data_IF_866912927354
#
_entry.id   IF_866912927354
#
_cell.length_a   1.000
_cell.length_b   1.000
_cell.length_c   1.000
_cell.angle_alpha   90.00
_cell.angle_beta   90.00
_cell.angle_gamma   90.00
#
_symmetry.space_group_name_H-M   'P 1'
#
loop_
_entity.id
_entity.type
_entity.pdbx_description
1 polymer ?
#
# COMPACT_ATOMS: atom_id res chain seq x y z
N UNK A 1 -15.16 -18.56 2.54
CA UNK A 1 -13.70 -19.28 2.64
C UNK A 1 -13.92 -20.01 4.34
N UNK A 2 -13.12 -20.98 4.35
CA UNK A 2 -13.10 -21.88 5.14
C UNK A 2 -12.00 -21.35 6.25
N UNK A 3 -11.42 -20.26 6.05
CA UNK A 3 -10.78 -19.93 6.98
C UNK A 3 -10.34 -18.72 7.20
N UNK A 4 -11.52 -17.76 6.65
CA UNK A 4 -11.97 -15.60 6.63
C UNK A 4 -10.86 -15.18 5.75
N UNK A 5 -10.88 -13.98 4.98
CA UNK A 5 -9.98 -13.13 4.46
C UNK A 5 -8.82 -12.89 5.28
N UNK A 6 -9.17 -12.32 6.35
CA UNK A 6 -8.02 -11.83 7.37
C UNK A 6 -7.01 -12.83 7.18
N UNK A 7 -7.54 -14.17 7.85
CA UNK A 7 -6.10 -15.24 8.13
C UNK A 7 -5.19 -15.53 6.65
N UNK A 8 -6.23 -15.27 5.24
CA UNK A 8 -5.21 -15.67 4.35
C UNK A 8 -3.96 -14.42 3.98
N UNK A 9 -4.68 -12.87 4.50
CA UNK A 9 -3.65 -11.74 4.82
C UNK A 9 -2.74 -12.06 5.58
N UNK A 10 -3.34 -12.20 7.00
CA UNK A 10 -2.07 -12.15 8.10
C UNK A 10 -0.90 -13.33 7.31
N UNK A 11 -1.38 -14.45 7.21
CA UNK A 11 -0.36 -15.51 6.62
C UNK A 11 0.67 -14.88 5.75
N UNK A 12 -0.01 -14.13 4.39
CA UNK A 12 1.16 -13.33 3.54
C UNK A 12 1.68 -12.86 4.30
N UNK A 13 1.25 -11.84 5.14
CA UNK A 13 2.53 -11.05 6.12
C UNK A 13 3.54 -12.20 7.16
N UNK A 14 3.03 -13.22 7.74
CA UNK A 14 3.51 -14.23 8.67
C UNK A 14 4.41 -14.40 7.95
N UNK A 15 4.41 -15.29 6.16
CA UNK A 15 5.83 -15.83 5.35
C UNK A 15 6.59 -14.69 5.53
N UNK A 16 6.41 -13.89 4.87
CA UNK A 16 7.53 -12.56 4.89
C UNK A 16 8.08 -12.15 6.16
N UNK A 17 7.61 -12.09 6.87
CA UNK A 17 8.31 -11.57 8.67
C UNK A 17 8.94 -12.72 8.80
N UNK A 18 8.52 -14.26 9.06
CA UNK A 18 9.30 -15.10 9.25
C UNK A 18 9.58 -14.93 11.06
N UNK A 19 8.31 -14.79 11.17
CA UNK A 19 9.03 -14.60 13.03
C UNK A 19 10.06 -13.59 13.66
N UNK A 20 10.70 -12.54 12.65
CA UNK A 20 10.92 -11.47 13.04
C UNK A 20 10.30 -10.12 13.56
N UNK A 21 8.80 -10.38 13.22
CA UNK A 21 8.39 -9.00 13.76
C UNK A 21 7.15 -9.44 14.42
N UNK A 22 6.61 -9.30 15.28
CA UNK A 22 5.29 -9.07 15.95
C UNK A 22 3.82 -9.15 15.45
N UNK A 23 2.51 -9.43 16.05
CA UNK A 23 1.48 -8.71 15.05
C UNK A 23 1.21 -7.30 15.49
N UNK A 24 1.63 -6.53 16.42
CA UNK A 24 1.83 -4.95 16.07
C UNK A 24 2.34 -4.30 14.50
N UNK A 25 3.22 -5.30 14.02
CA UNK A 25 3.66 -4.53 12.79
C UNK A 25 3.01 -4.90 11.50
N UNK A 26 2.14 -6.11 12.10
CA UNK A 26 0.84 -6.93 10.90
C UNK A 26 -0.12 -5.43 10.95
N UNK A 27 -0.29 -4.84 12.34
CA UNK A 27 -1.26 -3.85 12.31
C UNK A 27 -0.85 -2.18 12.02
N UNK A 28 0.02 -1.97 11.85
CA UNK A 28 0.92 -1.02 11.70
C UNK A 28 1.25 -0.57 9.77
N UNK A 29 1.38 -2.19 9.80
CA UNK A 29 1.19 -1.79 8.22
C UNK A 29 0.14 -1.61 7.88
N UNK A 30 -0.72 -2.55 7.62
CA UNK A 30 -2.21 -2.75 7.54
C UNK A 30 -3.13 -1.23 7.49
N UNK A 31 -2.67 -0.37 8.87
CA UNK A 31 -3.35 0.71 8.99
C UNK A 31 -2.79 1.90 8.62
N UNK A 32 -1.20 1.47 7.91
CA UNK A 32 -0.81 2.51 7.04
C UNK A 32 0.17 3.76 7.68
N UNK A 33 0.32 3.04 9.22
CA UNK A 33 1.47 4.05 10.48
C UNK A 33 2.69 4.62 9.54
N UNK A 34 2.59 5.88 9.62
CA UNK A 34 4.01 6.08 8.81
C UNK A 34 5.30 6.71 9.92
N UNK A 35 5.62 5.53 10.81
CA UNK A 35 6.84 5.38 11.39
C UNK A 35 7.43 4.87 10.31
N UNK A 36 8.83 5.53 10.78
CA UNK A 36 10.37 4.73 9.86
C UNK A 36 10.23 3.08 10.25
N UNK A 37 10.15 2.59 11.33
CA UNK A 37 10.09 0.65 11.19
C UNK A 37 8.97 0.66 10.12
N UNK A 38 7.93 1.29 10.43
CA UNK A 38 6.59 0.51 9.55
C UNK A 38 7.19 0.13 7.65
N UNK A 39 7.25 2.03 7.71
CA UNK A 39 7.66 1.87 6.37
C UNK A 39 9.21 1.21 5.76
N UNK A 40 10.05 0.90 7.00
CA UNK A 40 11.31 0.10 6.21
C UNK A 40 10.71 -1.30 6.41
N UNK A 41 10.00 -1.78 7.25
CA UNK A 41 9.60 -3.34 7.33
C UNK A 41 8.66 -3.80 6.11
N UNK A 42 8.32 -2.61 5.26
CA UNK A 42 7.25 -2.44 4.70
C UNK A 42 8.69 -2.92 3.48
N UNK A 43 8.79 -1.96 3.20
CA UNK A 43 9.93 -2.40 1.64
C UNK A 43 10.56 -4.13 2.17
N UNK A 44 11.51 -3.80 3.59
CA UNK A 44 12.35 -4.95 3.62
C UNK A 44 12.31 -6.27 3.56
N UNK A 45 10.43 -6.08 3.62
CA UNK A 45 10.19 -8.01 4.01
C UNK A 45 9.14 -7.89 2.76
N UNK A 46 9.18 -6.94 1.58
CA UNK A 46 8.18 -6.85 0.76
C UNK A 46 6.62 -6.84 0.56
N UNK A 47 6.59 -5.93 1.69
CA UNK A 47 5.35 -5.94 1.86
C UNK A 47 4.42 -4.38 1.59
N UNK A 48 4.43 -3.95 0.95
CA UNK A 48 4.46 -2.19 0.11
C UNK A 48 2.59 -2.86 -0.07
N UNK A 49 2.29 -3.88 -1.28
CA UNK A 49 1.04 -4.11 -1.78
C UNK A 49 0.07 -3.68 -0.55
N UNK A 50 0.65 -3.98 1.08
CA UNK A 50 -0.30 -4.28 2.04
C UNK A 50 -0.17 -3.27 3.09
N UNK A 51 0.55 -2.06 2.06
CA UNK A 51 0.47 -1.15 3.25
C UNK A 51 -0.37 0.04 3.32
N UNK A 52 -1.24 0.55 4.68
CA UNK A 52 -2.23 0.92 4.42
C UNK A 52 -3.50 0.72 4.03
N UNK A 53 -3.74 -0.37 3.50
CA UNK A 53 -4.68 -0.99 2.61
C UNK A 53 -6.22 -1.61 3.24
N UNK A 54 -5.82 -1.60 4.99
CA UNK A 54 -6.94 -2.11 6.30
C UNK A 54 -6.78 -1.28 7.19
N UNK A 55 -7.63 0.23 6.32
CA UNK A 55 -7.56 1.13 7.33
C UNK A 55 -8.11 0.72 8.95
N UNK A 56 -9.44 0.08 9.29
CA UNK A 56 -9.99 -0.01 9.85
C UNK A 56 -9.47 -1.33 10.85
N UNK A 57 -8.45 -1.71 10.46
CA UNK A 57 -8.15 -3.25 11.03
C UNK A 57 -8.18 -2.95 12.85
N UNK A 58 -8.09 -3.97 13.26
CA UNK A 58 -8.18 -3.99 15.23
C UNK A 58 -7.59 -5.05 15.40
N UNK A 59 -6.07 -4.93 16.32
CA UNK A 59 -5.66 -5.95 17.01
C UNK A 59 -6.43 -7.11 17.10
N UNK A 60 -7.56 -6.58 18.08
CA UNK A 60 -8.67 -8.11 17.72
C UNK A 60 -8.95 -8.86 16.50
N UNK A 61 -8.90 -8.39 15.54
CA UNK A 61 -9.09 -9.08 14.03
C UNK A 61 -8.02 -9.92 13.70
N UNK A 62 -6.69 -9.23 14.26
CA UNK A 62 -5.43 -10.11 13.73
C UNK A 62 -5.24 -11.14 14.90
N UNK A 63 -5.40 -10.77 16.06
CA UNK A 63 -5.16 -12.28 17.01
C UNK A 63 -5.98 -12.91 16.77
N UNK A 64 -7.34 -13.12 16.67
CA UNK A 64 -8.51 -14.15 16.06
C UNK A 64 -7.71 -14.89 14.72
N UNK A 65 -7.04 -14.00 14.09
CA UNK A 65 -7.12 -14.29 12.71
C UNK A 65 -5.76 -15.45 12.85
N UNK A 66 -4.58 -15.15 13.87
CA UNK A 66 -3.78 -15.51 14.41
C UNK A 66 -3.90 -17.13 15.09
N UNK A 67 -5.09 -17.01 16.08
CA UNK A 67 -5.35 -18.17 16.48
C UNK A 67 -6.38 -18.90 15.34
N UNK A 68 -6.97 -18.36 15.03
CA UNK A 68 -7.40 -19.38 13.65
C UNK A 68 -6.57 -20.05 13.30
N UNK A 69 -5.25 -19.50 12.44
CA UNK A 69 -4.45 -20.55 11.70
C UNK A 69 -3.29 -21.29 12.66
N UNK A 70 -3.31 -20.44 14.33
CA UNK A 70 -2.78 -21.86 15.24
C UNK A 70 -3.35 -22.91 15.49
N UNK A 71 -4.59 -23.24 15.59
CA UNK A 71 -5.73 -24.41 16.21
C UNK A 71 -5.71 -25.24 14.73
N UNK A 72 -5.44 -24.44 13.66
CA UNK A 72 -5.65 -25.48 11.76
C UNK A 72 -3.97 -25.53 11.72
N UNK A 73 -3.37 -25.59 12.92
CA UNK A 73 -1.94 -26.05 12.77
C UNK A 73 -0.84 -25.80 11.59
N UNK A 74 -1.13 -24.57 10.64
CA UNK A 74 -0.90 -23.75 9.88
C UNK A 74 0.07 -22.16 10.18
N UNK A 75 0.32 -22.59 11.57
CA UNK A 75 1.30 -21.56 11.83
C UNK A 75 1.45 -21.86 13.64
N UNK A 76 2.90 -21.57 13.52
CA UNK A 76 2.59 -21.89 15.26
C UNK A 76 3.46 -20.49 15.76
N UNK A 77 3.19 -20.25 17.19
CA UNK A 77 3.47 -19.32 18.15
C UNK A 77 4.29 -19.17 18.73
N UNK A 78 5.44 -18.05 18.71
CA UNK A 78 6.76 -18.30 19.28
C UNK A 78 6.63 -17.04 20.15
N UNK A 79 7.60 -16.86 20.77
CA UNK A 79 7.70 -15.89 22.21
C UNK A 79 7.33 -14.16 21.37
N UNK A 80 6.85 -13.47 22.48
CA UNK A 80 6.24 -12.38 22.49
C UNK A 80 5.05 -11.79 21.13
N UNK A 81 4.06 -12.34 20.94
CA UNK A 81 2.92 -12.79 19.97
C UNK A 81 4.11 -12.33 18.77
N UNK A 82 4.52 -13.55 18.40
CA UNK A 82 5.38 -13.46 16.50
C UNK A 82 4.94 -14.39 16.22
N UNK A 83 4.83 -14.92 15.15
CA UNK A 83 4.29 -16.55 14.58
C UNK A 83 4.87 -16.66 13.54
N UNK A 84 5.25 -18.04 12.97
CA UNK A 84 5.48 -18.54 11.87
C UNK A 84 5.30 -19.80 11.46
N UNK A 85 4.73 -19.35 9.76
CA UNK A 85 3.89 -20.63 9.02
C UNK A 85 5.11 -22.05 9.69
N UNK A 86 4.04 -23.05 9.54
CA UNK A 86 3.97 -24.34 9.06
C UNK A 86 4.17 -24.97 7.82
N UNK A 87 4.59 -26.08 7.28
CA UNK A 87 5.22 -26.28 6.00
C UNK A 87 3.30 -26.53 5.75
N UNK A 88 2.34 -27.32 6.26
CA UNK A 88 1.07 -27.16 6.18
C UNK A 88 0.57 -25.50 5.94
N UNK A 89 0.83 -24.28 6.69
CA UNK A 89 0.60 -23.08 6.06
C UNK A 89 1.27 -22.40 4.98
N UNK A 90 2.54 -22.81 4.73
CA UNK A 90 3.20 -22.48 3.10
C UNK A 90 2.27 -22.95 2.49
N UNK A 91 1.63 -24.22 2.40
CA UNK A 91 1.08 -25.26 1.54
C UNK A 91 0.11 -24.60 1.06
N UNK A 92 -0.89 -24.09 2.03
CA UNK A 92 -2.30 -23.80 2.26
C UNK A 92 -2.44 -22.16 1.66
N UNK A 93 -1.42 -21.35 2.15
CA UNK A 93 -1.14 -20.21 1.36
C UNK A 93 -1.07 -20.27 -0.17
N UNK A 94 -0.23 -21.11 -0.51
CA UNK A 94 0.25 -21.37 -2.06
C UNK A 94 -0.76 -21.43 -3.16
N UNK A 95 -1.62 -22.77 -2.50
CA UNK A 95 -2.92 -22.79 -2.90
C UNK A 95 -3.86 -21.73 -2.95
N UNK A 96 -3.95 -20.97 -2.48
CA UNK A 96 -4.61 -19.54 -2.20
C UNK A 96 -4.06 -18.22 -2.84
N UNK A 97 -3.04 -18.45 -3.50
CA UNK A 97 -2.24 -17.59 -4.22
C UNK A 97 -2.96 -16.58 -5.19
N UNK A 98 -4.21 -17.40 -5.79
CA UNK A 98 -5.30 -16.42 -6.94
C UNK A 98 -5.84 -15.34 -5.94
N UNK A 99 -6.04 -15.73 -4.80
CA UNK A 99 -6.84 -14.62 -3.68
C UNK A 99 -6.18 -13.56 -3.68
N UNK A 100 -4.81 -13.17 -3.40
CA UNK A 100 -3.97 -12.23 -3.15
C UNK A 100 -4.16 -10.93 -4.59
N UNK A 101 -4.60 -10.00 -4.51
CA UNK A 101 -4.98 -8.92 -4.70
C UNK A 101 -3.51 -8.83 -5.63
N UNK A 102 -3.54 -8.72 -6.96
CA UNK A 102 -2.16 -8.43 -7.99
C UNK A 102 -1.88 -7.44 -8.33
N UNK A 103 -2.82 -6.17 -8.56
CA UNK A 103 -2.52 -4.48 -8.75
C UNK A 103 -2.82 -3.61 -7.42
N UNK A 104 -2.84 -4.50 -6.20
CA UNK A 104 -2.84 -4.17 -4.99
C UNK A 104 -1.71 -3.22 -4.73
N UNK A 105 -1.75 -1.87 -4.12
CA UNK A 105 -0.15 -1.20 -4.33
C UNK A 105 -0.87 -0.29 -2.74
N UNK A 106 -0.86 -0.46 -1.91
CA UNK A 106 -1.60 0.27 -0.86
C UNK A 106 -0.01 1.66 -0.50
N UNK A 107 1.09 1.19 -0.52
CA UNK A 107 2.42 1.89 -0.33
C UNK A 107 2.44 3.12 -1.39
N UNK A 108 1.60 3.11 -2.45
CA UNK A 108 1.55 3.99 -3.86
C UNK A 108 0.48 4.75 -3.69
N UNK A 109 -1.05 4.00 -3.44
CA UNK A 109 -2.23 4.80 -3.54
C UNK A 109 -2.92 4.87 -2.23
N UNK A 110 -2.58 4.64 -1.12
CA UNK A 110 -3.12 4.44 -0.32
C UNK A 110 -4.26 5.45 0.47
N UNK A 111 -3.34 6.42 0.09
CA UNK A 111 -3.58 7.98 0.57
C UNK A 111 -4.47 8.80 -0.39
N UNK A 112 -4.14 8.74 -1.56
CA UNK A 112 -4.64 9.47 -3.04
C UNK A 112 -6.12 8.60 -3.33
N UNK A 113 -6.14 7.28 -3.26
CA UNK A 113 -7.23 6.58 -3.42
C UNK A 113 -9.25 7.28 -2.88
N UNK A 114 -8.65 7.27 -1.46
CA UNK A 114 -10.04 8.19 -1.19
C UNK A 114 -10.60 8.99 -1.92
N UNK A 115 -10.00 9.93 -2.49
CA UNK A 115 -10.56 11.03 -3.14
C UNK A 115 -10.20 11.00 -4.59
N UNK A 116 -9.45 9.78 -5.54
CA UNK A 116 -9.35 9.38 -6.58
C UNK A 116 -10.86 8.35 -7.21
N UNK A 117 -11.39 7.78 -5.77
CA UNK A 117 -12.52 7.03 -5.75
C UNK A 117 -13.77 8.20 -5.64
N UNK A 118 -13.77 9.15 -5.08
CA UNK A 118 -14.63 10.13 -4.66
C UNK A 118 -15.10 10.67 -5.86
N UNK A 119 -14.12 11.40 -6.89
CA UNK A 119 -14.01 11.87 -8.13
C UNK A 119 -15.00 11.20 -9.29
N UNK A 120 -14.19 10.04 -9.57
CA UNK A 120 -14.69 8.80 -10.23
C UNK A 120 -16.29 8.77 -10.11
N UNK A 121 -16.61 8.11 -8.68
CA UNK A 121 -18.00 7.97 -8.41
C UNK A 121 -18.73 8.83 -8.45
N UNK A 122 -18.72 10.13 -8.56
CA UNK A 122 -19.25 11.42 -8.27
C UNK A 122 -19.59 11.77 -9.92
N UNK A 123 -18.35 11.81 -10.48
CA UNK A 123 -18.59 11.66 -12.25
C UNK A 123 -19.47 11.22 -12.49
N UNK A 124 -19.01 9.58 -12.19
CA UNK A 124 -20.37 8.54 -12.78
C UNK A 124 -21.44 9.30 -12.35
N UNK A 125 -21.81 9.11 -11.53
CA UNK A 125 -23.33 9.44 -11.16
C UNK A 125 -23.63 10.54 -11.76
N UNK A 126 -23.00 11.83 -12.06
CA UNK A 126 -23.35 13.39 -12.46
C UNK A 126 -23.74 12.69 -14.33
N UNK A 127 -22.48 12.34 -14.72
CA UNK A 127 -22.93 12.33 -15.95
C UNK A 127 -24.47 11.10 -16.45
N UNK A 128 -24.00 10.09 -15.37
CA UNK A 128 -25.10 9.27 -15.84
C UNK A 128 -26.35 10.06 -15.55
N UNK A 129 -26.70 10.74 -14.36
CA UNK A 129 -28.08 11.93 -13.84
C UNK A 129 -28.17 12.83 -15.18
N UNK A 130 -26.95 13.26 -15.72
CA UNK A 130 -27.64 14.06 -17.03
C UNK A 130 -28.19 13.89 -18.56
N UNK A 131 -27.29 12.51 -18.69
CA UNK A 131 -27.46 11.87 -19.76
C UNK A 131 -29.19 11.12 -19.78
N UNK A 132 -29.24 11.24 -18.94
CA UNK A 132 -31.10 10.50 -18.59
C UNK A 132 -31.86 11.79 -17.86
N UNK A 133 -31.28 12.88 -17.62
CA UNK A 133 -32.06 14.33 -17.33
C UNK A 133 -32.97 14.16 -16.03
N UNK A 134 -32.12 13.34 -15.08
CA UNK A 134 -32.79 13.10 -13.68
C UNK A 134 -31.92 14.09 -12.48
N UNK A 135 -32.72 14.77 -11.65
CA UNK A 135 -32.14 15.16 -10.52
C UNK A 135 -32.04 14.27 -9.99
N UNK A 136 -30.96 14.96 -9.26
CA UNK A 136 -30.42 13.61 -8.07
C UNK A 136 -28.98 14.94 -6.41
N UNK A 137 -28.85 14.11 -5.88
CA UNK A 137 -28.63 14.22 -4.42
C UNK A 137 -27.11 13.79 -4.98
N UNK A 138 -25.77 14.73 -4.58
CA UNK A 138 -24.48 13.68 -4.35
C UNK A 138 -24.21 13.12 -3.90
N UNK A 139 -23.47 11.88 -4.33
CA UNK A 139 -23.10 10.70 -3.48
C UNK A 139 -22.26 11.03 -2.30
N UNK A 140 -21.43 12.04 -2.18
CA UNK A 140 -20.57 12.77 -1.78
C UNK A 140 -20.81 13.99 -0.74
N UNK A 141 -20.49 14.73 0.03
CA UNK A 141 -20.54 15.37 0.76
C UNK A 141 -19.24 16.18 0.76
N UNK A 142 -18.27 16.13 0.57
CA UNK A 142 -16.99 17.06 0.67
C UNK A 142 -17.37 18.10 -0.65
N UNK A 143 -16.77 18.99 0.10
CA UNK A 143 -17.13 20.22 -0.23
C UNK A 143 -16.13 20.62 -1.83
N UNK A 144 -15.31 20.29 -1.39
CA UNK A 144 -13.80 20.30 -2.49
C UNK A 144 -13.80 19.26 -3.60
N UNK A 145 -14.17 18.28 -3.58
CA UNK A 145 -14.79 17.39 -4.46
C UNK A 145 -15.94 17.63 -5.16
N UNK A 146 -17.21 18.29 -4.49
CA UNK A 146 -17.87 18.78 -5.43
C UNK A 146 -17.57 19.75 -6.27
N UNK A 147 -16.70 20.90 -5.54
CA UNK A 147 -16.57 21.70 -6.74
C UNK A 147 -15.28 21.46 -7.66
N UNK A 148 -14.02 20.35 -7.31
CA UNK A 148 -13.34 19.88 -7.97
C UNK A 148 -14.26 19.16 -9.14
N UNK A 149 -15.07 18.87 -9.03
CA UNK A 149 -16.09 17.99 -10.21
C UNK A 149 -17.17 18.64 -10.94
N UNK A 150 -17.29 19.89 -10.59
CA UNK A 150 -17.97 20.80 -11.04
C UNK A 150 -17.34 21.82 -12.17
N UNK A 151 -15.81 22.06 -11.57
CA UNK A 151 -14.63 22.69 -12.64
C UNK A 151 -14.44 22.02 -13.29
N UNK A 152 -14.38 20.39 -13.40
CA UNK A 152 -13.89 19.38 -14.81
C UNK A 152 -15.00 19.66 -15.63
N UNK A 153 -16.10 19.57 -14.85
CA UNK A 153 -17.50 18.80 -16.28
C UNK A 153 -17.47 19.99 -16.93
N UNK A 154 -17.76 21.44 -15.82
CA UNK A 154 -17.88 22.58 -16.94
C UNK A 154 -16.96 22.98 -17.88
N UNK A 155 -15.29 22.77 -17.53
CA UNK A 155 -14.37 22.88 -18.74
C UNK A 155 -14.45 22.10 -19.86
N UNK A 156 -15.45 20.67 -20.06
CA UNK A 156 -15.19 19.59 -21.18
C UNK A 156 -16.31 19.31 -21.88
N UNK A 157 -17.16 20.83 -21.27
CA UNK A 157 -18.44 20.76 -22.47
C UNK A 157 -19.52 19.81 -22.73
N UNK A 158 -19.49 18.83 -23.45
CA UNK A 158 -20.80 17.67 -23.83
C UNK A 158 -20.19 16.97 -22.58
N UNK A 159 -21.45 16.84 -21.52
CA UNK A 159 -21.83 15.70 -20.42
C UNK A 159 -22.16 14.16 -22.06
N UNK A 160 -22.68 14.38 -22.68
CA UNK A 160 -22.68 12.91 -23.44
C UNK A 160 -21.52 12.39 -23.86
N UNK A 161 -20.55 13.17 -24.39
CA UNK A 161 -19.67 12.95 -24.62
C UNK A 161 -18.46 12.01 -23.77
N UNK A 162 -18.31 13.33 -22.92
CA UNK A 162 -17.62 12.71 -21.27
C UNK A 162 -18.57 11.22 -21.02
N UNK A 163 -19.65 11.17 -20.79
CA UNK A 163 -20.13 10.03 -20.54
C UNK A 163 -19.39 8.40 -21.45
N UNK A 164 -19.90 8.87 -22.89
CA UNK A 164 -19.00 7.86 -23.82
C UNK A 164 -17.37 7.66 -23.40
N UNK A 165 -17.02 8.88 -23.68
CA UNK A 165 -15.60 8.50 -22.88
C UNK A 165 -14.93 7.87 -21.63
N UNK A 166 -15.68 8.05 -20.93
CA UNK A 166 -15.64 7.59 -19.12
C UNK A 166 -16.48 5.96 -19.53
N UNK A 167 -17.58 5.56 -20.23
CA UNK A 167 -17.98 4.45 -20.47
C UNK A 167 -16.89 3.38 -21.26
N UNK A 168 -16.14 3.64 -22.06
CA UNK A 168 -15.26 3.04 -23.40
C UNK A 168 -13.86 2.88 -22.20
N UNK A 169 -13.61 4.14 -21.59
CA UNK A 169 -12.34 3.40 -20.89
C UNK A 169 -12.25 2.76 -19.57
N UNK A 170 -13.96 2.96 -18.70
CA UNK A 170 -14.07 1.80 -17.30
C UNK A 170 -14.29 0.59 -18.42
N UNK A 171 -14.86 0.13 -19.51
CA UNK A 171 -15.06 -1.18 -20.23
C UNK A 171 -13.95 -1.72 -20.50
N UNK A 172 -13.12 -0.85 -20.56
CA UNK A 172 -11.28 -1.40 -21.43
C UNK A 172 -10.23 -1.67 -20.21
N UNK A 173 -10.95 -1.42 -19.08
CA UNK A 173 -10.00 -1.72 -17.76
C UNK A 173 -10.49 -2.42 -16.59
N UNK A 174 -12.23 -3.14 -17.24
CA UNK A 174 -13.00 -4.10 -16.10
C UNK A 174 -12.66 -5.05 -16.86
N UNK A 175 -13.13 -5.04 -18.51
CA UNK A 175 -12.21 -6.32 -19.54
C UNK A 175 -10.97 -7.16 -18.93
N UNK A 176 -9.96 -6.44 -18.42
CA UNK A 176 -8.54 -6.66 -17.83
C UNK A 176 -8.44 -7.58 -16.63
N UNK A 177 -9.56 -7.49 -15.97
CA UNK A 177 -9.57 -7.91 -14.42
C UNK A 177 -10.53 -9.24 -14.25
N UNK A 178 -10.68 -9.65 -13.35
CA UNK A 178 -11.67 -10.89 -13.75
C UNK A 178 -12.90 -10.61 -13.55
N UNK A 179 -14.00 -11.49 -13.49
CA UNK A 179 -14.95 -10.80 -14.10
C UNK A 179 -15.94 -10.59 -12.60
N UNK A 180 -15.30 -11.73 -11.59
CA UNK A 180 -15.51 -11.20 -10.15
C UNK A 180 -15.51 -9.23 -9.64
N UNK A 181 -14.09 -9.51 -9.79
CA UNK A 181 -13.76 -7.70 -9.84
C UNK A 181 -14.22 -6.87 -10.61
N UNK A 182 -14.40 -7.17 -11.25
CA UNK A 182 -15.50 -6.18 -12.28
C UNK A 182 -16.78 -5.91 -11.85
N UNK A 183 -17.50 -6.94 -11.49
CA UNK A 183 -18.92 -6.92 -11.07
C UNK A 183 -18.36 -6.15 -9.35
N UNK A 184 -17.74 -6.76 -8.42
CA UNK A 184 -17.51 -5.88 -7.55
C UNK A 184 -17.23 -4.29 -6.94
N UNK A 185 -16.35 -3.68 -8.38
CA UNK A 185 -16.02 -2.49 -8.48
C UNK A 185 -17.51 -1.89 -9.27
N UNK A 186 -18.08 -2.46 -10.14
CA UNK A 186 -19.54 -2.06 -10.84
C UNK A 186 -20.66 -2.18 -10.06
N UNK A 187 -20.71 -2.96 -9.34
CA UNK A 187 -22.18 -2.67 -8.29
C UNK A 187 -21.77 -1.26 -6.74
N UNK A 188 -20.18 -0.87 -6.88
CA UNK A 188 -19.98 0.56 -6.21
C UNK A 188 -20.48 1.42 -6.83
N UNK A 189 -20.76 1.41 -8.04
CA UNK A 189 -20.91 2.42 -9.17
C UNK A 189 -22.85 2.80 -9.11
N UNK A 190 -22.78 4.45 -8.91
CA UNK A 190 -24.34 5.53 -8.79
C UNK A 190 -24.56 5.57 -9.74
N UNK A 191 -25.66 5.64 -10.29
CA UNK A 191 -25.81 6.04 -11.86
C UNK A 191 -27.65 6.96 -11.51
N UNK A 192 -27.53 6.93 -12.57
CA UNK A 192 -29.58 7.50 -12.76
C UNK A 192 -30.19 6.32 -11.86
N UNK A 193 -30.28 5.24 -11.80
CA UNK A 193 -31.38 4.43 -11.92
C UNK A 193 -31.16 3.15 -10.51
N UNK A 194 -29.91 3.28 -10.36
CA UNK A 194 -29.16 2.82 -9.12
C UNK A 194 -28.19 3.07 -8.00
N UNK A 195 -28.53 3.15 -7.25
CA UNK A 195 -27.77 3.67 -5.76
C UNK A 195 -26.33 2.09 -6.01
N UNK A 196 -25.21 2.87 -5.72
CA UNK A 196 -23.99 1.60 -5.55
C UNK A 196 -24.31 1.23 -4.36
N UNK A 197 -23.74 0.22 -4.32
CA UNK A 197 -24.03 -0.81 -3.48
C UNK A 197 -22.91 -0.54 -2.21
N UNK A 198 -23.16 -1.07 -0.88
CA UNK A 198 -22.17 -1.29 -0.04
C UNK A 198 -21.34 -2.23 0.22
N UNK A 199 -19.95 -2.60 0.72
CA UNK A 199 -19.11 -3.72 0.70
C UNK A 199 -19.64 -4.98 1.23
N UNK A 200 -20.83 -4.62 1.93
CA UNK A 200 -21.65 -5.70 3.12
C UNK A 200 -22.40 -6.24 2.15
N UNK A 201 -23.21 -5.17 1.26
CA UNK A 201 -24.73 -5.88 0.48
C UNK A 201 -23.63 -6.55 -0.70
N UNK A 202 -21.91 -6.09 -1.49
CA UNK A 202 -22.02 -6.87 -2.26
C UNK A 202 -21.25 -8.06 -2.40
N UNK A 203 -20.99 -8.27 -0.46
CA UNK A 203 -20.62 -9.48 0.06
C UNK A 203 -21.24 -10.57 -0.08
N UNK A 204 -22.90 -9.75 0.70
CA UNK A 204 -23.70 -10.33 0.82
C UNK A 204 -24.51 -11.44 -0.72
N UNK A 205 -24.42 -10.57 -1.80
CA UNK A 205 -25.03 -11.14 -2.88
C UNK A 205 -23.68 -12.10 -3.47
N UNK A 206 -23.07 -11.92 -3.23
CA UNK A 206 -21.95 -12.89 -3.78
C UNK A 206 -21.48 -13.79 -2.82
N UNK A 207 -21.82 -14.18 -2.14
CA UNK A 207 -21.22 -14.88 -0.60
C UNK A 207 -20.05 -14.72 -0.26
N UNK A 208 -19.78 -13.94 0.10
CA UNK A 208 -18.33 -14.08 0.45
C UNK A 208 -17.56 -13.15 1.46
N UNK A 209 -16.81 -13.42 1.47
CA UNK A 209 -16.28 -12.55 2.82
C UNK A 209 -15.75 -11.10 2.62
N UNK A 210 -16.35 -9.68 3.40
CA UNK A 210 -16.55 -8.62 3.43
C UNK A 210 -15.24 -7.88 3.12
N UNK A 211 -14.25 -8.52 3.65
CA UNK A 211 -12.72 -8.13 3.66
C UNK A 211 -12.15 -8.33 2.20
N UNK A 212 -12.53 -9.64 1.80
CA UNK A 212 -12.10 -9.76 0.65
C UNK A 212 -12.92 -9.14 -0.55
N UNK A 213 -14.20 -8.96 -0.22
CA UNK A 213 -14.65 -7.57 -1.14
C UNK A 213 -14.01 -6.20 -1.07
N UNK A 214 -13.94 -5.74 -0.07
CA UNK A 214 -13.45 -4.67 -0.05
C UNK A 214 -11.77 -4.68 -0.56
N UNK A 215 -10.96 -5.54 -0.20
CA UNK A 215 -9.42 -5.62 -1.17
C UNK A 215 -9.79 -5.86 -2.34
N UNK A 216 -10.91 -6.60 -3.16
CA UNK A 216 -10.85 -6.63 -4.87
C UNK A 216 -11.09 -5.70 -5.25
N UNK A 217 -12.28 -4.74 -4.48
CA UNK A 217 -12.17 -3.33 -4.76
C UNK A 217 -11.05 -2.15 -4.77
N UNK A 218 -10.51 -2.86 -4.18
CA UNK A 218 -9.22 -1.77 -4.33
C UNK A 218 -8.01 -2.15 -5.18
N UNK A 219 -8.21 -3.34 -5.06
CA UNK A 219 -7.42 -4.16 -6.09
C UNK A 219 -7.24 -3.32 -7.61
N UNK A 220 -9.11 -3.51 -8.16
CA UNK A 220 -9.61 -2.50 -9.40
C UNK A 220 -8.98 -1.26 -9.13
N UNK A 221 -8.95 -0.29 -8.14
CA UNK A 221 -9.09 0.81 -7.97
C UNK A 221 -7.38 1.08 -8.39
N UNK A 222 -7.05 0.21 -8.04
CA UNK A 222 -5.28 0.82 -7.61
C UNK A 222 -4.88 0.71 -9.08
N UNK A 223 -5.28 -0.79 -9.50
CA UNK A 223 -5.10 -0.98 -11.38
C UNK A 223 -5.86 0.07 -11.85
N UNK A 224 -6.76 0.54 -11.71
CA UNK A 224 -7.37 1.60 -12.63
C UNK A 224 -6.03 3.05 -12.58
N UNK A 225 -5.85 3.67 -10.81
CA UNK A 225 -4.94 3.99 -10.91
C UNK A 225 -3.28 4.31 -11.79
N UNK A 226 -3.16 2.55 -11.57
CA UNK A 226 -1.65 2.63 -12.46
C UNK A 226 -1.91 2.64 -14.34
N UNK A 227 -2.95 2.13 -14.50
CA UNK A 227 -3.34 2.60 -16.27
C UNK A 227 -3.17 3.85 -16.17
N UNK A 228 -3.37 5.05 -15.48
CA UNK A 228 -3.99 6.62 -15.19
C UNK A 228 -2.33 6.85 -15.28
N UNK A 229 -1.89 6.58 -14.61
CA UNK A 229 -0.64 7.10 -14.76
C UNK A 229 0.58 6.50 -15.52
N UNK A 230 -0.08 5.43 -16.03
CA UNK A 230 1.25 5.19 -17.55
C UNK A 230 0.36 5.64 -18.27
N UNK A 231 -0.52 6.84 -18.41
CA UNK A 231 -1.12 7.54 -19.74
C UNK A 231 -2.37 6.72 -20.59
N UNK A 232 -2.29 5.24 -20.23
CA UNK A 232 -3.13 4.77 -20.95
C UNK A 232 -4.78 4.70 -20.82
N UNK A 233 -5.18 5.49 -19.92
CA UNK A 233 -6.46 6.15 -19.95
C UNK A 233 -6.48 7.44 -19.76
N UNK A 234 -6.72 8.15 -20.45
CA UNK A 234 -6.68 9.70 -20.17
C UNK A 234 -7.17 10.08 -19.06
N UNK A 235 -8.38 9.79 -19.69
CA UNK A 235 -10.01 10.48 -18.44
C UNK A 235 -9.34 10.11 -17.18
N UNK A 236 -9.10 8.70 -16.53
CA UNK A 236 -8.48 8.41 -15.47
C UNK A 236 -7.54 9.44 -14.96
N UNK A 237 -6.32 9.69 -16.05
CA UNK A 237 -5.16 10.46 -15.86
C UNK A 237 -5.91 12.13 -15.40
N UNK A 238 -6.88 12.23 -15.78
CA UNK A 238 -7.37 13.66 -15.68
C UNK A 238 -7.80 13.23 -14.27
N UNK A 239 -8.42 12.68 -13.44
CA UNK A 239 -9.10 12.12 -12.20
C UNK A 239 -8.08 12.33 -11.64
N UNK A 240 -6.73 11.67 -12.06
CA UNK A 240 -5.59 11.61 -10.96
C UNK A 240 -5.12 13.12 -10.63
N UNK A 241 -5.43 14.04 -11.52
CA UNK A 241 -4.58 15.21 -11.48
C UNK A 241 -4.40 15.98 -9.99
N UNK A 242 -2.96 16.22 -9.55
CA UNK A 242 -3.29 16.67 -8.07
C UNK A 242 -2.97 15.75 -7.12
N UNK A 243 -3.46 14.66 -7.59
CA UNK A 243 -3.35 13.53 -6.53
C UNK A 243 -2.19 12.71 -6.13
N UNK A 244 -1.09 12.88 -7.62
CA UNK A 244 0.39 12.13 -7.55
C UNK A 244 0.95 11.97 -6.24
N UNK A 245 0.91 10.37 -6.09
CA UNK A 245 1.07 9.76 -4.78
C UNK A 245 2.80 10.46 -4.44
N UNK A 246 3.38 10.90 -3.23
CA UNK A 246 4.45 11.35 -2.89
C UNK A 246 4.69 10.16 -2.88
N UNK A 247 6.53 10.48 -3.50
CA UNK A 247 7.92 9.39 -3.65
C UNK A 247 8.03 9.07 -1.89
N UNK A 248 8.10 10.05 -1.46
CA UNK A 248 8.92 10.33 -0.16
C UNK A 248 7.64 11.29 1.00
N UNK A 249 7.92 10.77 2.10
CA UNK A 249 6.72 11.58 3.21
C UNK A 249 7.41 13.50 2.96
N UNK A 250 6.27 13.90 3.33
CA UNK A 250 7.02 15.39 3.03
C UNK A 250 8.03 16.19 4.11
N UNK A 251 8.28 15.14 5.63
CA UNK A 251 9.53 15.21 5.98
C UNK A 251 10.99 14.84 5.19
N UNK A 252 10.40 13.61 4.78
CA UNK A 252 11.68 13.28 4.06
C UNK A 252 12.01 13.90 2.90
N UNK A 253 11.15 14.60 2.31
CA UNK A 253 11.77 15.01 0.78
C UNK A 253 12.29 16.68 0.98
N UNK A 254 11.74 17.10 2.39
CA UNK A 254 12.83 18.48 2.94
C UNK A 254 14.40 18.22 3.18
N UNK A 255 14.44 17.05 4.15
CA UNK A 255 15.72 16.31 4.08
C UNK A 255 16.71 16.21 2.68
N UNK A 256 15.99 15.33 2.04
CA UNK A 256 16.28 15.31 0.33
C UNK A 256 17.25 16.58 -0.42
N UNK A 257 16.28 17.49 -0.03
CA UNK A 257 16.21 18.75 -0.45
C UNK A 257 17.63 19.77 -0.22
N UNK A 258 17.60 19.42 1.21
CA UNK A 258 19.44 19.65 1.81
C UNK A 258 20.16 18.96 1.84
N UNK A 259 20.18 17.75 1.72
CA UNK A 259 21.07 16.77 1.36
C UNK A 259 21.52 17.14 -0.45
N UNK A 260 20.69 17.37 -1.40
CA UNK A 260 20.97 17.70 -2.46
C UNK A 260 21.76 19.38 -2.19
N UNK A 261 21.70 19.80 -1.68
CA UNK A 261 22.05 20.85 -1.36
C UNK A 261 23.74 20.94 -0.67
N UNK A 262 24.26 19.37 -0.23
CA UNK A 262 25.31 19.12 0.21
C UNK A 262 25.59 19.30 1.90
N UNK A 263 24.48 19.87 2.17
CA UNK A 263 24.42 19.70 3.85
C UNK A 263 24.12 18.32 4.66
N UNK A 264 25.07 18.26 5.97
CA UNK A 264 25.43 16.91 6.13
C UNK A 264 24.44 16.60 7.50
N UNK A 265 23.92 15.65 7.37
CA UNK A 265 22.97 15.10 8.86
C UNK A 265 22.90 16.03 10.22
N UNK A 266 24.22 16.56 10.45
CA UNK A 266 24.01 17.57 11.45
C UNK A 266 23.73 19.07 11.22
N UNK A 267 24.16 19.27 9.90
CA UNK A 267 23.54 20.65 9.65
C UNK A 267 22.04 20.29 9.62
N UNK A 268 21.60 19.80 8.85
CA UNK A 268 19.58 18.91 9.20
C UNK A 268 19.52 19.27 10.39
N UNK A 269 20.21 18.64 11.08
CA UNK A 269 19.24 18.23 12.24
C UNK A 269 19.47 19.63 13.17
N UNK A 270 20.51 20.68 12.71
CA UNK A 270 20.54 21.46 13.26
C UNK A 270 19.19 23.06 12.78
N UNK A 271 19.19 23.05 11.50
CA UNK A 271 18.29 23.60 10.76
C UNK A 271 17.04 23.49 10.63
N UNK A 272 17.00 22.21 10.72
CA UNK A 272 15.70 21.68 10.61
C UNK A 272 15.03 21.74 12.51
N UNK A 273 15.98 22.04 13.33
CA UNK A 273 15.64 21.63 15.25
C UNK A 273 14.78 20.02 15.03
N UNK A 274 15.75 19.07 14.42
CA UNK A 274 15.16 17.94 14.28
C UNK A 274 15.84 16.84 15.05
N UNK A 275 15.86 15.98 15.55
CA UNK A 275 16.46 14.77 16.62
C UNK A 275 17.67 14.09 15.22
N UNK A 276 18.71 13.85 15.48
CA UNK A 276 19.32 13.37 14.39
C UNK A 276 19.15 11.94 14.16
N UNK A 277 18.36 11.42 14.90
CA UNK A 277 17.93 9.73 14.51
C UNK A 277 16.71 10.31 13.34
N UNK A 278 16.15 11.00 13.25
CA UNK A 278 14.67 11.62 12.93
C UNK A 278 15.04 11.81 11.46
N UNK A 279 16.78 12.78 11.22
CA UNK A 279 17.54 12.88 10.13
C UNK A 279 17.55 11.32 9.00
N UNK A 280 18.31 10.71 9.74
CA UNK A 280 18.96 9.38 9.63
C UNK A 280 17.56 8.22 9.47
N UNK A 281 16.57 8.83 10.00
CA UNK A 281 15.30 7.78 9.67
C UNK A 281 14.70 8.25 8.44
N UNK A 282 14.87 9.61 7.32
CA UNK A 282 14.72 10.07 6.26
C UNK A 282 15.38 9.86 5.76
N UNK A 283 17.33 9.58 6.01
CA UNK A 283 18.15 9.30 4.80
C UNK A 283 17.56 8.12 4.39
N UNK A 284 17.41 7.22 5.26
CA UNK A 284 17.10 5.80 4.93
C UNK A 284 15.23 5.49 4.62
N UNK A 285 14.80 6.35 4.44
CA UNK A 285 13.68 6.41 3.55
C UNK A 285 14.10 6.57 1.96
N UNK A 286 15.25 7.85 1.37
CA UNK A 286 15.39 8.42 0.32
C UNK A 286 16.25 7.45 0.36
N UNK A 287 17.12 6.50 0.81
CA UNK A 287 17.49 5.52 0.23
C UNK A 287 16.72 4.32 -0.34
N UNK A 288 15.76 4.03 0.21
CA UNK A 288 14.82 2.46 -0.35
C UNK A 288 14.47 3.06 -1.63
N UNK A 289 13.53 4.72 -1.52
CA UNK A 289 12.71 5.16 -2.65
C UNK A 289 12.91 6.05 -3.80
N UNK A 290 14.44 6.78 -3.50
CA UNK A 290 14.91 7.50 -4.37
C UNK A 290 15.72 6.45 -5.37
N UNK A 291 15.49 6.52 -6.50
CA UNK A 291 16.67 5.83 -7.77
C UNK A 291 17.80 6.77 -7.95
N UNK A 292 18.90 5.90 -7.63
CA UNK A 292 20.44 6.21 -7.81
C UNK A 292 20.78 7.23 -6.58
N UNK A 293 19.61 7.32 -5.74
CA UNK A 293 20.62 7.61 -4.31
C UNK A 293 21.86 6.89 -3.56
N UNK A 294 22.60 7.75 -3.83
CA UNK A 294 24.05 7.35 -3.37
C UNK A 294 24.13 7.09 -1.71
N UNK A 295 24.67 6.02 -1.31
CA UNK A 295 25.13 5.84 0.34
C UNK A 295 26.18 6.03 0.81
N UNK A 296 27.22 5.88 0.01
CA UNK A 296 28.42 5.88 0.25
C UNK A 296 29.22 7.10 0.97
N UNK A 297 28.02 8.33 1.30
CA UNK A 297 28.74 9.54 2.08
C UNK A 297 27.94 8.99 3.57
N UNK A 298 27.46 7.81 3.89
CA UNK A 298 27.15 7.33 4.98
C UNK A 298 27.83 6.26 5.45
N UNK A 299 28.25 5.10 4.23
CA UNK A 299 28.86 3.59 4.70
C UNK A 299 29.96 3.75 3.85
N UNK A 300 30.87 3.35 4.38
CA UNK A 300 31.81 2.95 3.05
C UNK A 300 31.67 1.91 3.16
N UNK A 301 32.60 1.39 1.39
CA UNK A 301 32.09 0.03 1.33
C UNK A 301 32.35 -1.32 1.51
N UNK A 302 33.32 -1.05 2.62
CA UNK A 302 34.07 -2.43 3.42
C UNK A 302 33.26 -3.11 4.49
N UNK A 303 32.58 -1.60 5.32
CA UNK A 303 31.51 -2.22 6.06
C UNK A 303 30.05 -2.45 5.16
N UNK A 304 29.78 -1.52 4.26
CA UNK A 304 28.69 -1.96 3.32
C UNK A 304 28.45 -3.49 3.10
N UNK A 305 29.79 -3.89 2.28
CA UNK A 305 30.21 -5.49 2.53
C UNK A 305 30.12 -6.13 3.85
N UNK A 306 30.61 -5.90 4.82
CA UNK A 306 30.40 -6.90 5.82
C UNK A 306 28.90 -6.90 6.49
N UNK A 307 28.12 -5.79 6.27
CA UNK A 307 26.58 -5.87 6.83
C UNK A 307 26.03 -6.57 5.55
N UNK A 308 26.19 -6.68 4.44
CA UNK A 308 25.45 -7.66 3.60
C UNK A 308 25.87 -9.05 3.83
N UNK A 309 27.51 -9.62 3.59
CA UNK A 309 27.48 -10.83 3.95
C UNK A 309 26.92 -11.19 5.33
N UNK A 310 26.84 -10.48 6.73
CA UNK A 310 26.48 -10.91 7.91
C UNK A 310 24.71 -11.16 7.86
N UNK A 311 24.08 -10.11 7.27
CA UNK A 311 22.55 -10.69 6.70
C UNK A 311 22.58 -11.97 6.33
N UNK A 312 23.18 -12.40 4.92
CA UNK A 312 23.29 -13.30 4.16
C UNK A 312 23.35 -14.44 4.93
N UNK A 313 24.04 -14.85 6.15
CA UNK A 313 24.90 -15.46 6.52
C UNK A 313 23.76 -16.05 7.45
N UNK A 314 23.55 -14.90 8.05
CA UNK A 314 22.30 -15.50 9.33
C UNK A 314 21.20 -15.53 9.09
N UNK A 315 20.93 -14.73 7.50
CA UNK A 315 19.15 -14.73 6.92
C UNK A 315 18.18 -13.79 8.01
N UNK A 316 18.54 -12.60 8.26
CA UNK A 316 18.07 -11.92 9.09
C UNK A 316 17.79 -10.82 8.39
N UNK A 317 17.01 -9.87 9.38
CA UNK A 317 16.79 -8.53 8.97
C UNK A 317 16.59 -7.56 10.41
N UNK A 318 16.84 -8.42 11.22
CA UNK A 318 17.42 -8.23 12.89
C UNK A 318 18.00 -7.24 12.86
N UNK A 319 18.30 -5.76 13.40
CA UNK A 319 19.39 -5.11 13.28
C UNK A 319 20.40 -5.68 14.35
N UNK A 320 20.02 -5.66 15.62
CA UNK A 320 20.75 -6.55 16.65
C UNK A 320 21.64 -7.44 16.43
N UNK A 321 20.69 -8.60 15.50
CA UNK A 321 21.48 -9.92 15.45
C UNK A 321 22.72 -9.69 13.94
N UNK A 322 22.36 -8.61 13.19
CA UNK A 322 23.69 -8.03 12.55
C UNK A 322 24.39 -7.67 13.29
N UNK A 323 24.63 -6.94 14.02
CA UNK A 323 25.63 -5.84 15.17
C UNK A 323 25.85 -6.32 15.70
N UNK A 324 25.63 -7.35 15.99
CA UNK A 324 26.67 -8.30 17.12
C UNK A 324 27.43 -8.93 16.07
N UNK A 325 26.95 -9.96 15.35
CA UNK A 325 27.92 -10.41 14.64
C UNK A 325 28.80 -10.00 13.26
N UNK A 326 29.08 -8.57 13.81
CA UNK A 326 30.01 -7.62 13.59
C UNK A 326 31.12 -6.96 14.89
N UNK A 327 30.59 -7.43 15.74
CA UNK A 327 31.22 -6.75 16.88
C UNK A 327 31.09 -5.39 17.39
N UNK A 328 29.43 -4.87 16.86
CA UNK A 328 29.30 -3.69 17.44
C UNK A 328 30.44 -2.47 16.55
N UNK A 329 31.03 -3.14 15.49
CA UNK A 329 31.84 -2.14 14.44
C UNK A 329 30.77 -1.12 13.37
N UNK A 330 29.80 -1.66 13.27
CA UNK A 330 28.80 -0.59 12.70
C UNK A 330 27.65 -0.34 13.47
N UNK A 331 27.47 1.21 13.29
CA UNK A 331 25.62 2.02 13.74
C UNK A 331 24.45 0.81 13.25
N UNK A 332 23.45 1.09 13.84
CA UNK A 332 22.21 0.64 13.34
C UNK A 332 22.29 2.02 11.60
N UNK A 333 22.27 3.17 12.08
CA UNK A 333 22.19 3.94 11.05
C UNK A 333 22.43 2.88 9.51
N UNK A 334 23.93 2.65 9.74
CA UNK A 334 24.85 1.90 8.65
C UNK A 334 24.01 0.90 8.24
N UNK A 335 23.62 -0.31 8.93
CA UNK A 335 22.69 -1.48 8.63
C UNK A 335 21.63 -1.11 8.32
N UNK A 336 20.62 -0.19 8.56
CA UNK A 336 19.35 0.44 7.94
C UNK A 336 19.49 0.77 6.34
N UNK A 337 20.90 1.15 6.28
CA UNK A 337 21.00 2.13 4.98
C UNK A 337 21.43 1.18 3.57
N UNK A 338 22.55 0.20 4.53
CA UNK A 338 22.81 -0.84 3.70
C UNK A 338 21.21 -2.02 3.20
N UNK A 339 20.45 -1.96 4.37
CA UNK A 339 19.39 -2.90 3.85
C UNK A 339 18.48 -2.53 3.25
N UNK A 340 18.08 -1.06 3.32
CA UNK A 340 17.43 -0.32 2.47
C UNK A 340 17.78 -0.34 0.90
N UNK A 341 19.42 -0.50 0.35
CA UNK A 341 19.22 -0.84 -0.96
C UNK A 341 19.20 -2.17 -1.13
N UNK A 342 19.21 -3.01 -0.36
CA UNK A 342 19.01 -4.53 -1.19
C UNK A 342 17.68 -5.36 -0.93
N UNK A 343 16.74 -4.27 -0.94
CA UNK A 343 14.89 -4.59 -1.70
C UNK A 343 15.45 -5.26 -2.86
N UNK A 344 14.46 -6.62 -2.63
CA UNK A 344 14.58 -7.25 -3.94
C UNK A 344 15.67 -9.22 -3.68
N UNK A 345 16.94 -8.47 -3.69
CA UNK A 345 17.64 -9.28 -3.76
C UNK A 345 17.74 -10.59 -2.61
N UNK A 346 16.54 -11.53 -2.16
CA UNK A 346 16.92 -11.94 -1.08
C UNK A 346 15.63 -13.07 -1.00
N UNK A 347 15.08 -13.33 -2.04
CA UNK A 347 14.47 -14.45 -1.90
C UNK A 347 14.61 -14.27 -3.39
N UNK A 348 15.18 -15.91 -3.41
CA UNK A 348 15.74 -16.99 -4.46
C UNK A 348 15.50 -17.77 -3.48
#
# INVERSE_FOLDING_TARGET
>A
MRHGYASFLLAHCLRRFNGERTLAAVYHLFSGKKSAQTLQDSKWFQLEPLFGTWKNVTMAALEEAAMALVEQRLALSAKQRTYTLTAAGEEWLAEQAALFPRHLNGWRYHEAEPLFWQRLSLIGQTLSNLVYGRRFAPICRDERTLQWVKQYLLAKGSSQMLAETLYQELIRLLEAVSEEAAVIFTLRLTSAVRIGWTMEQIAAYLQKDALYVQFQFRNVLHYIMAEAEAGRVPMMAELMSGLAPAVLTQSAQKTYEWLRKGKTIEDISNLRRLKRSTIEDHVVEIAANVSGFSIAPFVDDEKAAAIRAAAQALRTRKLKEIREALDGKVSYFEIRLVLAKEVGRWTS
#
